data_IF_932043276417
#
_entry.id   IF_932043276417
#
_cell.length_a   1.000
_cell.length_b   1.000
_cell.length_c   1.000
_cell.angle_alpha   90.00
_cell.angle_beta   90.00
_cell.angle_gamma   90.00
#
_symmetry.space_group_name_H-M   'P 1'
#
loop_
_entity.id
_entity.type
_entity.pdbx_description
1 polymer ?
#
# COMPACT_ATOMS: atom_id res chain seq x y z
N UNK A 1 16.21 -10.18 46.18
CA UNK A 1 16.27 -10.56 44.26
C UNK A 1 14.62 -11.54 44.28
N UNK A 2 14.09 -10.55 43.88
CA UNK A 2 12.58 -11.10 43.48
C UNK A 2 12.34 -10.28 42.10
N UNK A 3 12.62 -11.10 41.16
CA UNK A 3 12.18 -11.07 39.79
C UNK A 3 11.03 -11.83 39.90
N UNK A 4 9.62 -11.47 40.04
CA UNK A 4 8.50 -11.95 39.54
C UNK A 4 8.54 -12.56 38.11
N UNK A 5 8.90 -13.95 37.97
CA UNK A 5 8.54 -14.10 36.44
C UNK A 5 7.17 -14.08 36.07
N UNK A 6 6.79 -13.07 35.33
CA UNK A 6 6.04 -12.77 34.46
C UNK A 6 5.61 -13.62 33.88
N UNK A 7 5.08 -14.93 34.08
CA UNK A 7 4.18 -15.88 33.37
C UNK A 7 3.34 -15.30 32.65
N UNK A 8 3.98 -14.66 31.24
CA UNK A 8 2.92 -14.89 30.17
C UNK A 8 2.45 -16.20 29.64
N UNK A 9 1.43 -15.49 29.84
CA UNK A 9 0.60 -17.29 29.78
C UNK A 9 0.54 -17.64 28.06
N UNK A 10 1.27 -18.26 27.84
CA UNK A 10 1.72 -18.77 26.21
C UNK A 10 -0.36 -19.12 26.47
N UNK A 11 -0.80 -18.64 26.02
CA UNK A 11 -2.35 -18.98 25.48
C UNK A 11 -2.34 -20.06 24.25
N UNK A 12 -2.29 -21.25 24.64
CA UNK A 12 -2.44 -22.26 24.03
C UNK A 12 -3.29 -22.37 23.06
N UNK A 13 -3.07 -21.01 22.25
CA UNK A 13 -4.00 -21.09 20.97
C UNK A 13 -3.56 -22.22 20.20
N UNK A 14 -4.90 -23.05 20.13
CA UNK A 14 -4.82 -24.48 19.10
C UNK A 14 -4.44 -24.65 18.21
N UNK A 15 -3.67 -25.28 17.25
CA UNK A 15 -3.69 -25.22 15.91
C UNK A 15 -4.76 -25.06 15.14
N UNK A 16 -5.94 -24.64 15.49
CA UNK A 16 -7.30 -24.20 14.47
C UNK A 16 -7.27 -22.55 14.85
N UNK A 17 -6.64 -22.05 15.99
CA UNK A 17 -6.31 -20.51 16.49
C UNK A 17 -5.59 -20.03 15.54
N UNK A 18 -4.49 -20.39 15.21
CA UNK A 18 -3.19 -20.12 14.38
C UNK A 18 -3.74 -20.55 12.88
N UNK A 19 -4.60 -21.08 12.44
CA UNK A 19 -5.16 -21.10 11.19
C UNK A 19 -6.01 -20.07 10.87
N UNK A 20 -6.71 -19.86 12.20
CA UNK A 20 -7.68 -18.34 11.18
C UNK A 20 -6.98 -16.81 11.77
N UNK A 21 -6.05 -17.16 12.23
CA UNK A 21 -4.77 -15.66 12.06
C UNK A 21 -4.18 -15.98 10.82
N UNK A 22 -3.89 -17.34 10.55
CA UNK A 22 -3.48 -16.80 8.82
C UNK A 22 -4.48 -16.27 8.07
N UNK A 23 -6.02 -16.93 8.07
CA UNK A 23 -6.66 -17.02 7.01
C UNK A 23 -7.29 -15.27 7.26
N UNK A 24 -6.77 -14.50 8.25
CA UNK A 24 -7.01 -13.22 8.45
C UNK A 24 -6.07 -12.45 8.16
N UNK A 25 -4.31 -12.81 8.01
CA UNK A 25 -3.25 -12.33 7.55
C UNK A 25 -3.65 -12.72 5.77
N UNK A 26 -4.11 -13.42 5.38
CA UNK A 26 -4.47 -13.67 3.94
C UNK A 26 -5.45 -13.00 3.37
N UNK A 27 -6.49 -12.33 3.91
CA UNK A 27 -7.30 -11.34 3.43
C UNK A 27 -6.80 -9.87 4.03
N UNK A 28 -6.48 -9.97 4.96
CA UNK A 28 -5.32 -8.66 5.30
C UNK A 28 -4.55 -8.06 3.91
N UNK A 29 -3.20 -8.96 3.59
CA UNK A 29 -2.96 -8.90 2.18
C UNK A 29 -3.59 -8.73 0.99
N UNK A 30 -4.80 -9.37 0.62
CA UNK A 30 -5.58 -9.45 -0.49
C UNK A 30 -5.98 -7.73 -0.53
N UNK A 31 -6.28 -7.41 0.53
CA UNK A 31 -6.83 -6.28 0.85
C UNK A 31 -5.76 -4.86 0.43
N UNK A 32 -4.57 -5.05 1.05
CA UNK A 32 -3.44 -3.82 0.93
C UNK A 32 -3.16 -4.15 -0.58
N UNK A 33 -2.83 -5.36 -1.31
CA UNK A 33 -2.95 -5.21 -2.64
C UNK A 33 -3.56 -4.86 -3.57
N UNK A 34 -5.10 -4.66 -3.01
CA UNK A 34 -5.95 -4.27 -3.59
C UNK A 34 -5.69 -2.58 -3.77
N UNK A 35 -5.72 -1.71 -2.52
CA UNK A 35 -5.01 -0.66 -2.13
C UNK A 35 -3.45 0.03 -3.23
N UNK A 36 -2.47 -0.75 -2.98
CA UNK A 36 -1.61 -0.86 -4.18
C UNK A 36 -1.75 -0.54 -5.21
N UNK A 37 -2.70 -1.29 -5.96
CA UNK A 37 -2.66 -1.58 -7.42
C UNK A 37 -3.73 -0.20 -7.92
N UNK A 38 -4.41 0.72 -6.90
CA UNK A 38 -5.35 1.54 -6.90
C UNK A 38 -4.63 2.45 -6.48
N UNK A 39 -3.52 2.62 -6.27
CA UNK A 39 -2.32 3.92 -5.74
C UNK A 39 -1.87 3.89 -7.47
N UNK A 40 -1.00 2.48 -7.91
CA UNK A 40 -0.21 3.15 -9.11
C UNK A 40 -1.14 3.20 -10.49
N UNK A 41 -2.76 2.93 -10.32
CA UNK A 41 -3.63 3.71 -11.10
C UNK A 41 -3.48 5.06 -11.19
N UNK A 42 -3.26 5.79 -10.04
CA UNK A 42 -3.45 7.34 -9.82
C UNK A 42 -1.97 7.71 -9.91
N UNK A 43 -1.06 7.14 -9.99
CA UNK A 43 0.46 7.41 -10.34
C UNK A 43 0.63 7.59 -11.64
N UNK A 44 -0.02 6.19 -12.52
CA UNK A 44 0.03 6.22 -13.80
C UNK A 44 -0.84 7.31 -14.19
N UNK A 45 -1.76 7.84 -13.91
CA UNK A 45 -2.81 8.65 -14.60
C UNK A 45 -2.00 10.28 -14.27
N UNK A 46 -1.55 10.66 -12.82
CA UNK A 46 -0.71 11.75 -12.46
C UNK A 46 0.54 11.84 -13.66
N UNK A 47 1.32 10.84 -14.08
CA UNK A 47 2.09 10.95 -14.87
C UNK A 47 2.16 11.65 -16.25
N UNK A 48 0.74 10.71 -16.75
CA UNK A 48 0.34 11.02 -18.11
C UNK A 48 -0.03 12.60 -18.15
N UNK A 49 -0.77 12.89 -16.84
CA UNK A 49 -1.51 14.35 -17.07
C UNK A 49 0.20 15.74 -17.09
N UNK A 50 0.77 15.09 -16.34
CA UNK A 50 2.69 15.73 -16.07
C UNK A 50 2.97 16.09 -17.71
N UNK A 51 3.08 14.50 -18.34
CA UNK A 51 3.03 14.29 -20.10
C UNK A 51 2.66 15.45 -21.18
N UNK A 52 1.20 15.99 -21.09
CA UNK A 52 0.04 16.80 -21.45
C UNK A 52 0.48 17.90 -21.03
N UNK A 53 0.48 18.37 -19.59
CA UNK A 53 0.93 19.84 -18.97
C UNK A 53 2.64 20.38 -19.91
N UNK A 54 3.31 19.53 -19.89
CA UNK A 54 4.81 19.99 -20.82
C UNK A 54 4.68 20.23 -22.30
N UNK A 55 3.81 19.24 -23.08
CA UNK A 55 3.28 19.44 -24.11
C UNK A 55 2.87 20.54 -24.50
N UNK A 56 1.94 21.01 -23.63
CA UNK A 56 0.75 22.57 -23.48
C UNK A 56 1.92 23.68 -23.51
N UNK A 57 2.68 23.65 -22.74
CA UNK A 57 3.98 23.98 -22.45
C UNK A 57 4.90 24.65 -23.18
N UNK A 58 5.69 23.50 -24.33
CA UNK A 58 5.96 23.35 -25.48
C UNK A 58 5.71 24.24 -26.70
N UNK A 59 4.19 23.67 -26.99
CA UNK A 59 3.24 24.65 -28.16
C UNK A 59 3.08 26.01 -27.60
N UNK A 60 2.78 26.50 -26.26
CA UNK A 60 2.76 27.50 -26.37
C UNK A 60 4.05 28.36 -26.20
N UNK A 61 5.17 28.22 -26.10
CA UNK A 61 6.77 28.63 -26.10
C UNK A 61 6.50 29.00 -27.71
N UNK A 62 6.81 27.73 -28.70
CA UNK A 62 6.28 27.82 -29.74
C UNK A 62 5.81 29.00 -30.17
N UNK A 63 4.45 28.95 -29.73
CA UNK A 63 3.52 29.94 -30.09
C UNK A 63 3.65 31.48 -29.99
N UNK A 64 4.76 31.80 -29.26
CA UNK A 64 5.36 32.94 -28.88
C UNK A 64 6.65 33.68 -29.25
N UNK A 65 7.20 33.06 -30.28
CA UNK A 65 8.48 32.48 -30.78
C UNK A 65 8.47 32.82 -32.61
N UNK A 66 6.95 32.85 -32.43
CA UNK A 66 6.69 33.10 -34.25
C UNK A 66 6.00 34.93 -33.61
#
# INVERSE_FOLDING_TARGET
MQHAVEEVAATDDGPDEFKVLLAKQEVRIKELEGQVAEAAKTAEAADALRGVIEQVKARAADERAE
#
